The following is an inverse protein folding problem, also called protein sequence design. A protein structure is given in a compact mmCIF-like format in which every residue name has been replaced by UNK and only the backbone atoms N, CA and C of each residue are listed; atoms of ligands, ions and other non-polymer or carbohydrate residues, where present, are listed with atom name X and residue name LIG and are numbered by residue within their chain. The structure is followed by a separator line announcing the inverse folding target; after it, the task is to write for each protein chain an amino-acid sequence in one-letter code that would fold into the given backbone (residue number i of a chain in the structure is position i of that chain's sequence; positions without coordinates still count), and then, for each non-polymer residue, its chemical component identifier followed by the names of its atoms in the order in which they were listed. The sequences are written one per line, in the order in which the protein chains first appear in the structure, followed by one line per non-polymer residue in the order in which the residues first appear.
data_IF_972106627285
#
_entry.id   IF_972106627285
#
_cell.length_a   1.000
_cell.length_b   1.000
_cell.length_c   1.000
_cell.angle_alpha   90.00
_cell.angle_beta   90.00
_cell.angle_gamma   90.00
#
_symmetry.space_group_name_H-M   'P 1'
#
loop_
_entity.id
_entity.type
_entity.pdbx_description
1 polymer ?
#
# COMPACT_ATOMS: atom_id res chain seq x y z
N UNK A 1 12.29 1.16 11.87
CA UNK A 1 11.38 2.23 11.63
C UNK A 1 9.79 2.35 12.27
N UNK A 2 9.25 2.20 13.19
CA UNK A 2 7.82 1.61 13.91
C UNK A 2 6.96 2.66 12.92
N UNK A 3 5.72 2.23 12.95
CA UNK A 3 4.48 3.19 12.43
C UNK A 3 4.14 3.42 14.57
N UNK A 4 3.61 4.55 14.27
CA UNK A 4 2.78 5.81 15.35
C UNK A 4 1.53 5.84 14.99
N UNK A 5 0.64 6.16 16.74
CA UNK A 5 -0.42 6.44 16.28
C UNK A 5 -0.65 8.38 14.97
N UNK A 6 0.69 9.07 15.15
CA UNK A 6 0.62 10.06 13.82
C UNK A 6 0.49 9.68 12.86
N UNK A 7 0.77 8.47 12.33
CA UNK A 7 0.88 8.30 10.76
C UNK A 7 -0.88 7.64 10.74
N UNK A 8 -1.23 7.41 11.69
CA UNK A 8 -2.72 6.72 11.64
C UNK A 8 -3.68 8.20 11.31
N UNK A 9 -3.25 9.25 12.23
CA UNK A 9 -4.11 10.41 12.42
C UNK A 9 -3.85 11.62 11.01
N UNK A 10 -2.54 11.50 10.49
CA UNK A 10 -2.35 11.69 9.01
C UNK A 10 -3.76 12.00 8.34
N UNK A 11 -4.51 10.92 8.07
CA UNK A 11 -5.94 10.48 7.55
C UNK A 11 -6.90 10.69 8.30
N UNK A 12 -6.86 11.53 9.48
CA UNK A 12 -7.77 11.99 10.20
C UNK A 12 -8.41 13.35 9.57
N UNK A 13 -9.21 13.63 8.09
CA UNK A 13 -9.67 14.73 7.62
C UNK A 13 -10.77 14.44 6.95
N UNK A 14 -11.32 15.53 6.49
CA UNK A 14 -12.37 15.34 5.73
C UNK A 14 -12.22 15.77 4.05
N UNK A 15 -11.27 16.52 4.39
CA UNK A 15 -11.03 17.09 3.13
C UNK A 15 -9.78 16.49 2.48
N UNK A 16 -10.00 15.91 1.42
CA UNK A 16 -8.13 15.11 0.24
C UNK A 16 -8.00 16.27 -0.96
N UNK A 17 -9.26 16.33 -1.36
CA UNK A 17 -9.02 17.06 -2.63
C UNK A 17 -8.50 18.61 -2.61
N UNK A 18 -7.37 18.69 -3.63
CA UNK A 18 -6.75 20.16 -3.50
C UNK A 18 -7.47 21.28 -3.65
N UNK A 19 -8.95 21.32 -5.01
CA UNK A 19 -9.50 22.39 -5.21
C UNK A 19 -10.47 22.52 -3.39
N UNK A 20 -10.69 21.53 -3.15
CA UNK A 20 -11.96 21.99 -1.67
C UNK A 20 -10.72 22.30 -0.48
N UNK A 21 -9.53 22.10 -0.58
CA UNK A 21 -8.51 22.23 0.15
C UNK A 21 -8.16 23.98 -0.11
N UNK A 22 -8.06 24.68 -1.19
CA UNK A 22 -7.96 26.13 -1.91
C UNK A 22 -9.03 26.62 -1.81
N UNK A 23 -10.24 26.40 -0.90
CA UNK A 23 -11.31 26.77 -0.69
C UNK A 23 -11.15 26.93 0.88
N UNK A 24 -11.02 26.41 1.40
CA UNK A 24 -10.77 26.59 2.76
C UNK A 24 -9.61 26.72 3.96
N UNK A 25 -7.89 26.57 2.59
CA UNK A 25 -7.17 26.71 3.60
C UNK A 25 -5.94 28.17 2.76
N UNK A 26 -5.26 28.50 3.97
CA UNK A 26 -4.04 29.33 2.92
C UNK A 26 -3.08 28.63 1.86
N UNK A 27 -2.61 29.10 1.11
CA UNK A 27 -1.22 28.12 0.40
C UNK A 27 -0.56 27.83 1.09
N UNK A 28 -0.14 28.39 2.67
CA UNK A 28 1.28 28.19 3.35
C UNK A 28 0.87 27.10 3.77
N UNK A 29 -0.82 26.70 4.29
CA UNK A 29 -1.46 25.87 5.41
C UNK A 29 -1.69 24.81 4.41
N UNK A 30 -1.88 24.58 3.35
CA UNK A 30 -1.58 23.66 2.08
C UNK A 30 -0.35 22.96 1.65
N UNK A 31 0.78 24.44 2.11
CA UNK A 31 2.41 23.76 1.81
C UNK A 31 2.67 23.11 2.52
N UNK A 32 2.35 23.37 4.36
CA UNK A 32 2.64 22.78 4.95
C UNK A 32 2.28 21.07 5.42
N UNK A 33 1.05 21.02 4.95
CA UNK A 33 0.33 19.87 5.17
C UNK A 33 0.79 18.78 3.60
N UNK A 34 1.30 18.78 2.49
CA UNK A 34 1.59 18.39 1.61
C UNK A 34 3.42 18.02 2.46
N UNK A 35 3.75 18.73 3.05
CA UNK A 35 5.27 18.23 3.68
C UNK A 35 5.17 17.55 4.83
N UNK A 36 4.02 17.41 5.42
CA UNK A 36 3.66 16.58 6.86
C UNK A 36 3.22 15.06 5.77
N UNK A 37 2.12 15.41 4.95
CA UNK A 37 2.48 13.84 3.93
C UNK A 37 3.07 13.38 3.48
N UNK A 38 4.29 13.85 2.65
CA UNK A 38 5.59 13.35 2.14
C UNK A 38 6.32 13.22 3.62
N UNK A 39 6.64 13.42 4.47
CA UNK A 39 7.51 12.61 5.58
C UNK A 39 6.66 11.84 5.92
N UNK A 40 5.37 11.44 6.38
CA UNK A 40 5.28 10.30 6.70
C UNK A 40 5.00 9.10 5.21
N UNK A 41 4.58 9.42 4.58
CA UNK A 41 5.18 8.90 3.19
C UNK A 41 6.59 8.56 2.73
N UNK A 42 7.46 8.88 3.14
CA UNK A 42 9.00 8.58 2.89
C UNK A 42 8.93 7.93 3.68
N UNK A 43 8.52 8.06 5.20
CA UNK A 43 9.04 6.86 6.22
C UNK A 43 8.35 5.69 6.02
N UNK A 44 6.92 5.28 5.13
CA UNK A 44 5.98 4.33 4.73
C UNK A 44 6.54 3.69 3.95
N UNK A 45 7.28 4.37 2.81
CA UNK A 45 8.71 4.29 1.66
C UNK A 45 9.51 3.10 2.41
N UNK A 46 10.46 4.37 3.00
CA UNK A 46 11.38 3.63 3.70
C UNK A 46 11.10 2.22 4.20
N UNK A 47 9.97 2.18 5.13
CA UNK A 47 9.88 1.10 5.75
C UNK A 47 9.52 -0.29 4.73
N UNK A 48 8.87 -0.02 4.13
CA UNK A 48 8.32 -0.94 3.10
C UNK A 48 9.46 -1.27 2.31
N UNK A 49 10.33 -0.63 1.95
CA UNK A 49 11.85 -1.21 0.94
C UNK A 49 12.62 -1.80 2.32
N UNK A 50 12.81 -1.59 3.92
CA UNK A 50 13.42 -2.22 4.21
C UNK A 50 12.91 -3.63 4.33
N UNK A 51 11.52 -3.53 4.92
CA UNK A 51 10.87 -5.32 4.54
C UNK A 51 11.15 -5.96 3.03
N UNK A 52 11.12 -5.46 2.03
CA UNK A 52 11.20 -6.11 1.05
C UNK A 52 13.01 -6.43 0.96
N UNK A 53 14.19 -6.01 1.49
CA UNK A 53 15.59 -6.06 1.64
C UNK A 53 15.64 -7.49 2.51
N UNK A 54 14.78 -7.66 3.90
CA UNK A 54 14.86 -8.33 4.80
C UNK A 54 13.95 -10.08 4.37
N UNK A 55 13.08 -9.47 2.85
CA UNK A 55 12.75 -10.91 2.60
C UNK A 55 13.45 -11.62 2.20
N UNK A 56 13.00 -13.44 1.99
CA UNK A 56 13.71 -14.60 1.43
C UNK A 56 13.86 -14.36 0.05
N UNK A 57 15.27 -14.43 -0.47
CA UNK A 57 15.72 -14.15 -1.78
C UNK A 57 14.55 -14.68 -2.88
N UNK A 58 14.22 -16.39 -2.67
CA UNK A 58 13.86 -17.76 -3.05
C UNK A 58 12.18 -16.34 -3.82
N UNK A 59 11.82 -15.53 -2.84
CA UNK A 59 10.58 -15.25 -3.29
C UNK A 59 11.10 -13.57 -4.67
N UNK A 60 11.82 -13.97 -4.60
CA UNK A 60 12.35 -13.00 -6.07
C UNK A 60 11.25 -11.53 -5.75
N UNK A 61 11.01 -10.92 -4.51
CA UNK A 61 10.58 -9.65 -4.45
C UNK A 61 11.63 -8.58 -4.15
N UNK A 62 12.24 -8.07 -5.21
CA UNK A 62 13.32 -7.04 -5.35
C UNK A 62 12.93 -5.38 -4.96
N UNK A 63 11.66 -5.04 -5.76
CA UNK A 63 10.97 -3.69 -5.68
C UNK A 63 9.44 -3.48 -5.36
N UNK A 64 8.90 -3.23 -4.39
CA UNK A 64 7.65 -3.15 -3.99
C UNK A 64 7.01 -2.16 -4.84
N UNK A 65 5.60 -2.27 -5.68
CA UNK A 65 5.28 -1.16 -5.87
C UNK A 65 4.54 -0.33 -4.88
N UNK A 66 5.00 0.66 -4.35
CA UNK A 66 4.91 1.53 -3.49
C UNK A 66 4.21 3.13 -4.02
N UNK A 67 3.06 3.25 -4.03
CA UNK A 67 1.89 4.43 -4.47
C UNK A 67 2.36 5.78 -3.65
N UNK A 68 2.23 6.61 -4.08
CA UNK A 68 2.64 7.81 -4.02
C UNK A 68 1.96 8.53 -2.96
N UNK A 69 2.11 9.40 -2.24
CA UNK A 69 1.15 10.47 -1.48
C UNK A 69 -0.39 10.87 -1.72
N UNK A 70 0.14 11.19 -3.39
CA UNK A 70 -0.56 11.94 -4.07
C UNK A 70 -0.54 11.78 -5.61
N UNK A 71 -1.62 11.95 -6.09
CA UNK A 71 -2.20 11.74 -7.72
C UNK A 71 -1.89 12.94 -8.45
N UNK A 72 -1.35 14.25 -7.70
CA UNK A 72 -1.65 15.79 -8.42
C UNK A 72 -2.40 16.43 -8.28
N UNK A 73 -3.56 15.43 -7.65
CA UNK A 73 -5.38 16.25 -7.55
C UNK A 73 -5.86 16.18 -6.28
N UNK A 74 -5.37 15.15 -5.29
CA UNK A 74 -5.61 14.62 -4.24
C UNK A 74 -4.93 14.19 -3.29
N UNK A 75 -4.92 14.41 -2.09
CA UNK A 75 -3.99 13.64 -0.94
C UNK A 75 -4.63 12.31 -0.76
N UNK A 76 -3.76 11.36 -0.76
CA UNK A 76 -4.28 9.52 -0.82
C UNK A 76 -4.98 10.08 1.03
N UNK A 77 -6.48 8.97 0.97
CA UNK A 77 -6.81 8.69 2.39
C UNK A 77 -6.08 7.45 3.12
N UNK A 78 -5.08 6.73 2.20
CA UNK A 78 -4.42 5.70 3.07
C UNK A 78 -2.88 5.52 2.27
N UNK A 79 -1.41 4.51 2.90
CA UNK A 79 -0.87 4.65 1.43
C UNK A 79 -1.10 3.09 1.45
N UNK A 80 -0.42 2.76 0.22
CA UNK A 80 -0.79 1.37 -0.16
C UNK A 80 0.59 0.90 -0.75
N UNK A 81 0.95 -0.47 -0.79
CA UNK A 81 1.76 -1.12 -1.35
C UNK A 81 1.59 -2.17 -2.32
N UNK A 82 2.22 -3.14 -3.42
CA UNK A 82 2.17 -4.17 -3.43
C UNK A 82 3.26 -4.46 -3.57
N UNK A 83 3.37 -6.30 -2.95
CA UNK A 83 5.01 -6.69 -3.29
C UNK A 83 4.40 -7.99 -4.05
N UNK A 84 4.73 -8.09 -5.49
CA UNK A 84 5.22 -9.32 -6.29
C UNK A 84 6.53 -8.93 -6.71
N UNK A 85 6.50 -10.75 -7.12
CA UNK A 85 8.15 -11.11 -7.82
C UNK A 85 8.13 -10.63 -8.61
N UNK A 86 9.34 -10.46 -9.50
CA UNK A 86 9.65 -9.93 -10.49
C UNK A 86 9.36 -10.80 -11.97
N UNK A 87 8.66 -12.16 -11.47
CA UNK A 87 8.56 -12.96 -12.86
C UNK A 87 6.85 -12.76 -12.66
N UNK A 88 6.24 -12.15 -11.79
CA UNK A 88 4.77 -12.21 -11.47
C UNK A 88 4.14 -10.90 -11.33
N UNK A 89 5.35 -9.66 -11.96
CA UNK A 89 4.34 -8.17 -12.52
C UNK A 89 3.31 -8.03 -13.30
N UNK A 90 2.89 -9.16 -14.32
CA UNK A 90 1.94 -9.07 -15.02
C UNK A 90 0.39 -9.82 -13.94
N UNK A 91 0.70 -10.49 -13.18
CA UNK A 91 -0.60 -11.27 -12.45
C UNK A 91 -1.22 -10.09 -11.68
N UNK A 92 -2.72 -10.25 -11.29
CA UNK A 92 -3.81 -10.36 -10.94
C UNK A 92 -3.61 -9.76 -9.50
N UNK A 93 -2.91 -11.02 -8.95
CA UNK A 93 -2.86 -11.69 -7.51
C UNK A 93 -1.39 -10.83 -7.27
N UNK A 94 -1.91 -10.43 -5.21
CA UNK A 94 -0.82 -10.03 -5.25
C UNK A 94 -0.48 -9.77 -3.24
N UNK A 95 0.22 -10.14 -2.69
CA UNK A 95 0.09 -8.96 -1.26
C UNK A 95 0.38 -7.74 -1.57
N UNK A 96 -0.28 -7.72 -0.19
CA UNK A 96 -0.07 -6.16 0.07
C UNK A 96 -0.54 -5.39 1.38
N UNK A 97 0.11 -4.53 1.29
CA UNK A 97 -0.47 -3.76 2.79
C UNK A 97 -0.87 -1.96 2.40
N UNK A 98 -1.51 -2.09 3.66
CA UNK A 98 -2.39 -0.49 3.75
C UNK A 98 -2.27 -0.22 5.15
N UNK A 99 -2.47 1.14 4.59
CA UNK A 99 -2.31 2.06 5.91
C UNK A 99 -3.47 3.23 6.07
N UNK A 100 -4.27 3.15 6.90
CA UNK A 100 -5.09 4.46 6.47
C UNK A 100 -5.38 5.03 8.45
N UNK A 101 -6.75 5.79 8.48
CA UNK A 101 -6.93 5.99 9.73
C UNK A 101 -7.52 5.22 10.77
N UNK A 102 -7.79 3.80 10.24
CA UNK A 102 -8.44 2.92 10.98
C UNK A 102 -7.75 2.09 11.33
N UNK A 103 -6.47 1.32 10.14
CA UNK A 103 -6.07 0.19 10.68
C UNK A 103 -4.60 -0.15 9.50
N UNK A 104 -3.97 -0.91 10.35
CA UNK A 104 -2.83 -1.26 9.32
C UNK A 104 -3.26 -2.83 9.06
N UNK A 105 -3.64 -3.24 7.63
CA UNK A 105 -3.55 -4.32 6.89
C UNK A 105 -2.46 -4.52 6.28
N UNK A 106 -2.83 -6.19 6.19
CA UNK A 106 -1.76 -7.44 5.27
C UNK A 106 -2.68 -7.94 4.73
N UNK A 107 -2.84 -7.89 3.39
CA UNK A 107 -3.60 -8.72 2.65
C UNK A 107 -3.43 -9.32 1.30
N UNK A 108 -3.86 -10.50 0.68
CA UNK A 108 -3.91 -10.88 -0.36
C UNK A 108 -5.27 -10.16 -1.32
N UNK A 109 -4.78 -9.99 -2.68
CA UNK A 109 -5.65 -8.78 -2.99
C UNK A 109 -5.43 -9.98 -4.28
N UNK A 110 -6.55 -9.80 -5.42
CA UNK A 110 -6.77 -10.00 -6.50
C UNK A 110 -7.51 -8.31 -7.44
N UNK A 111 -6.90 -7.95 -8.38
CA UNK A 111 -7.19 -6.73 -9.21
C UNK A 111 -7.97 -7.36 -10.20
N UNK A 112 -9.61 -7.27 -10.14
CA UNK A 112 -10.21 -7.39 -11.11
C UNK A 112 -10.29 -6.74 -12.44
N UNK A 113 -10.05 -5.48 -11.56
CA UNK A 113 -10.09 -4.04 -12.61
C UNK A 113 -8.67 -3.82 -13.52
N UNK A 114 -8.09 -4.83 -13.89
CA UNK A 114 -7.03 -5.05 -14.36
C UNK A 114 -7.01 -6.76 -15.18
N UNK A 115 -8.04 -7.84 -15.50
CA UNK A 115 -8.19 -8.56 -15.46
C UNK A 115 -8.04 -8.60 -17.04
N UNK A 116 -8.21 -7.57 -18.15
CA UNK A 116 -7.99 -7.82 -19.58
C UNK A 116 -6.50 -7.40 -19.99
N UNK A 117 -5.90 -6.66 -18.77
CA UNK A 117 -4.57 -6.10 -19.12
C UNK A 117 -3.81 -7.65 -18.29
N UNK A 118 -3.69 -8.18 -17.53
CA UNK A 118 -3.21 -8.98 -16.25
C UNK A 118 -3.50 -10.78 -16.78
N UNK A 119 -2.73 -11.69 -15.98
CA UNK A 119 -2.65 -12.71 -16.45
C UNK A 119 -3.06 -12.95 -14.74
N UNK A 120 -3.69 -14.49 -14.61
CA UNK A 120 -4.35 -15.14 -13.56
C UNK A 120 -5.89 -14.83 -13.66
N UNK A 121 -6.47 -15.94 -13.11
CA UNK A 121 -8.03 -16.31 -13.29
C UNK A 121 -8.19 -15.68 -11.90
N UNK A 122 -9.75 -15.86 -11.39
CA UNK A 122 -10.13 -15.41 -10.70
C UNK A 122 -10.35 -17.25 -9.99
N UNK A 123 -10.70 -18.03 -10.75
CA UNK A 123 -10.20 -19.50 -10.01
C UNK A 123 -9.37 -20.12 -9.75
N UNK A 124 -7.97 -19.35 -10.01
CA UNK A 124 -6.49 -19.62 -9.65
C UNK A 124 -6.39 -18.75 -8.46
N UNK A 125 -6.68 -17.52 -8.77
CA UNK A 125 -6.46 -16.67 -6.90
C UNK A 125 -7.65 -17.98 -5.62
N UNK A 126 -8.92 -17.96 -6.22
CA UNK A 126 -9.58 -19.00 -4.93
C UNK A 126 -9.26 -20.24 -4.87
N UNK A 127 -8.44 -20.93 -5.79
CA UNK A 127 -7.17 -22.12 -5.38
C UNK A 127 -6.12 -21.78 -4.22
N UNK A 128 -5.49 -20.84 -4.59
CA UNK A 128 -4.43 -20.02 -3.41
C UNK A 128 -5.04 -19.75 -1.94
N UNK A 129 -6.19 -19.53 -1.67
CA UNK A 129 -6.99 -19.40 -0.49
C UNK A 129 -7.46 -20.91 0.56
N UNK A 130 -7.22 -21.78 -0.56
CA UNK A 130 -7.41 -22.74 0.29
C UNK A 130 -6.06 -23.30 0.80
N UNK A 131 -4.78 -22.88 0.04
CA UNK A 131 -3.94 -23.21 0.88
C UNK A 131 -3.31 -22.50 1.89
N UNK A 132 -3.84 -21.20 1.72
CA UNK A 132 -3.17 -20.53 2.81
C UNK A 132 -3.72 -21.06 4.26
N UNK A 133 -4.68 -21.89 4.66
CA UNK A 133 -5.11 -22.36 6.31
C UNK A 133 -4.00 -23.69 6.20
N UNK A 134 -3.43 -23.79 5.11
CA UNK A 134 -2.29 -25.87 5.57
C UNK A 134 -0.85 -24.72 6.05
N UNK A 135 -1.24 -23.40 4.68
CA UNK A 135 0.56 -22.83 4.90
C UNK A 135 0.46 -21.94 6.20
N UNK A 136 -0.73 -21.40 6.75
CA UNK A 136 -0.08 -21.20 8.03
C UNK A 136 -0.18 -22.02 9.05
N UNK A 137 -0.24 -23.04 8.98
CA UNK A 137 -0.01 -24.07 10.03
C UNK A 137 1.62 -24.29 9.95
N UNK A 138 2.07 -23.36 8.71
CA UNK A 138 4.00 -23.84 9.06
C UNK A 138 4.49 -22.30 9.19
N UNK A 139 4.18 -21.46 9.77
CA UNK A 139 4.65 -20.11 10.23
C UNK A 139 4.44 -20.14 11.68
N UNK A 140 5.31 -19.98 12.84
CA UNK A 140 5.59 -19.89 13.56
C UNK A 140 5.07 -21.89 14.48
N UNK A 141 6.80 -22.25 13.91
CA UNK A 141 6.86 -23.51 14.84
C UNK A 141 8.43 -23.26 15.28
#
# INVERSE_FOLDING_TARGET
MNLTHQDFNLFNREIFTFKQLKEQQTPAEIDALKQNYKQHWEKWKALNLAIAQGLPAELGITKPKIESWTNGWNLRSHFWVAYRSEQRQAENACLALLLNKKQFQVYLMFQHYKSEERAGSVVAYNQLLNRLGAWSQTIDC
#
